data_IF_799524220406
#
_entry.id   IF_799524220406
#
_cell.length_a   1.000
_cell.length_b   1.000
_cell.length_c   1.000
_cell.angle_alpha   90.00
_cell.angle_beta   90.00
_cell.angle_gamma   90.00
#
_symmetry.space_group_name_H-M   'P 1'
#
loop_
_entity.id
_entity.type
_entity.pdbx_description
1 polymer ?
#
# COMPACT_ATOMS: atom_id res chain seq x y z
N UNK A 1 -9.60 -12.04 -30.82
CA UNK A 1 -9.30 -12.44 -29.39
C UNK A 1 -8.04 -12.15 -28.52
N UNK A 2 -7.95 -11.07 -27.99
CA UNK A 2 -6.59 -10.67 -27.06
C UNK A 2 -6.89 -11.36 -26.00
N UNK A 3 -6.14 -12.27 -26.07
CA UNK A 3 -5.62 -12.68 -24.43
C UNK A 3 -5.13 -12.01 -23.56
N UNK A 4 -5.94 -11.27 -22.22
CA UNK A 4 -5.54 -10.52 -21.35
C UNK A 4 -4.68 -11.43 -20.42
N UNK A 5 -3.49 -12.02 -20.57
CA UNK A 5 -2.54 -12.24 -19.17
C UNK A 5 -3.09 -11.45 -18.03
N UNK A 6 -3.83 -12.84 -17.27
CA UNK A 6 -3.87 -12.52 -15.80
C UNK A 6 -2.79 -11.29 -15.32
N UNK A 7 -2.63 -10.09 -15.00
CA UNK A 7 -1.77 -9.16 -14.93
C UNK A 7 -1.63 -9.32 -13.56
N UNK A 8 -0.35 -9.44 -13.34
CA UNK A 8 0.42 -9.96 -12.15
C UNK A 8 0.06 -8.54 -10.81
N UNK A 9 -0.72 -9.21 -9.83
CA UNK A 9 -1.42 -8.46 -8.94
C UNK A 9 -0.14 -8.56 -8.08
N UNK A 10 0.39 -6.92 -8.10
CA UNK A 10 1.43 -6.94 -6.85
C UNK A 10 0.93 -7.08 -5.35
N UNK A 11 2.03 -7.84 -4.65
CA UNK A 11 1.45 -7.70 -2.87
C UNK A 11 1.92 -7.52 -2.36
N UNK A 12 1.92 -6.98 -1.31
CA UNK A 12 2.41 -6.25 -0.40
C UNK A 12 2.23 -6.73 1.13
N UNK A 13 2.53 -6.35 2.65
CA UNK A 13 3.05 -6.53 3.97
C UNK A 13 2.36 -5.75 4.63
N UNK A 14 0.91 -5.86 5.23
CA UNK A 14 0.62 -5.20 6.59
C UNK A 14 1.59 -4.82 7.51
N UNK A 15 2.11 -3.44 8.09
CA UNK A 15 3.13 -3.49 8.67
C UNK A 15 2.79 -3.50 9.79
N UNK A 16 1.55 -3.39 10.46
CA UNK A 16 0.90 -3.25 11.75
C UNK A 16 0.77 -4.95 12.24
N UNK A 17 -0.22 -5.91 10.97
CA UNK A 17 -0.67 -7.39 11.51
C UNK A 17 0.42 -8.40 10.53
N UNK A 18 1.63 -7.80 10.04
CA UNK A 18 2.14 -8.62 8.90
C UNK A 18 1.44 -9.14 8.22
N UNK A 19 0.00 -9.37 7.46
CA UNK A 19 -1.01 -9.92 6.50
C UNK A 19 -0.29 -9.67 5.52
N UNK A 20 -0.26 -10.45 4.39
CA UNK A 20 0.28 -10.20 2.55
C UNK A 20 -1.03 -10.86 2.33
N UNK A 21 -1.31 -9.13 1.41
CA UNK A 21 -2.49 -8.53 0.71
C UNK A 21 -2.29 -8.25 -0.78
N UNK A 22 -3.45 -8.31 -1.93
CA UNK A 22 -3.06 -7.12 -2.92
C UNK A 22 -2.73 -5.87 -2.30
N UNK A 23 -1.73 -5.06 -3.19
CA UNK A 23 -1.91 -3.33 -3.05
C UNK A 23 -2.66 -2.62 -2.70
N UNK A 24 -3.97 -2.89 -3.90
CA UNK A 24 -5.45 -2.31 -3.31
C UNK A 24 -5.96 -2.43 -2.38
N UNK A 25 -5.99 -3.09 -1.46
CA UNK A 25 -6.61 -3.38 -0.51
C UNK A 25 -5.51 -2.73 0.83
N UNK A 26 -4.73 -2.17 0.63
CA UNK A 26 -4.23 -1.43 1.56
C UNK A 26 -3.96 -0.18 1.73
N UNK A 27 -4.05 0.81 2.61
CA UNK A 27 -3.48 1.84 2.52
C UNK A 27 -2.33 2.33 2.61
N UNK A 28 -1.69 3.01 1.43
CA UNK A 28 -0.51 3.24 1.82
C UNK A 28 -0.01 5.25 2.70
N UNK A 29 0.65 5.14 3.71
CA UNK A 29 1.54 6.16 4.31
C UNK A 29 2.67 6.18 3.64
N UNK A 30 2.83 7.38 3.39
CA UNK A 30 4.28 8.00 2.39
C UNK A 30 5.05 8.93 3.69
N UNK A 31 5.61 8.63 3.81
CA UNK A 31 6.84 10.13 3.96
C UNK A 31 8.01 10.76 2.91
N UNK A 32 7.11 11.76 2.85
CA UNK A 32 7.88 12.34 1.57
C UNK A 32 9.19 13.24 2.11
N UNK A 33 10.09 13.51 1.21
CA UNK A 33 11.33 14.13 1.22
C UNK A 33 11.57 14.77 1.74
N UNK A 34 10.42 16.11 1.90
CA UNK A 34 10.49 17.35 2.84
C UNK A 34 10.50 16.53 4.55
N UNK A 35 9.73 15.32 4.98
CA UNK A 35 9.44 14.87 6.37
C UNK A 35 8.32 14.41 6.67
N UNK A 36 7.18 15.55 5.72
CA UNK A 36 6.09 15.68 6.11
C UNK A 36 5.27 13.64 5.77
N UNK A 37 4.00 13.76 6.15
CA UNK A 37 3.19 12.49 6.45
C UNK A 37 2.28 12.43 5.78
N UNK A 38 1.97 11.52 4.16
CA UNK A 38 0.37 11.61 3.60
C UNK A 38 -0.04 10.32 3.34
N UNK A 39 -1.64 10.49 3.31
CA UNK A 39 -1.85 9.42 2.31
C UNK A 39 -2.04 9.04 1.26
N UNK A 40 -1.08 8.29 0.23
CA UNK A 40 -1.03 8.07 -0.70
C UNK A 40 -1.99 6.61 -1.69
N UNK A 41 -3.52 7.42 -2.02
CA UNK A 41 -4.61 6.76 -2.45
C UNK A 41 -4.44 6.12 -3.90
N UNK A 42 -3.22 6.59 -4.65
CA UNK A 42 -2.96 6.29 -6.08
C UNK A 42 -1.46 5.04 -5.49
N UNK A 43 -0.65 5.46 -4.62
CA UNK A 43 0.19 4.58 -4.46
C UNK A 43 1.20 4.81 -5.28
N UNK A 44 1.64 6.12 -5.43
CA UNK A 44 2.79 6.62 -6.68
C UNK A 44 3.40 7.86 -6.09
N UNK A 45 3.48 7.93 -5.21
CA UNK A 45 4.11 9.39 -4.37
C UNK A 45 5.39 8.77 -4.14
N UNK A 46 6.19 10.24 -4.23
CA UNK A 46 7.75 9.35 -3.98
C UNK A 46 8.25 9.82 -2.42
N UNK A 47 9.02 8.71 -2.01
CA UNK A 47 9.14 8.84 -0.51
C UNK A 47 9.43 7.28 -0.01
N UNK A 48 9.47 7.00 1.12
CA UNK A 48 9.46 5.90 1.76
C UNK A 48 8.07 5.52 2.37
N UNK A 49 7.72 4.17 1.77
CA UNK A 49 6.41 4.06 1.88
C UNK A 49 6.15 2.95 2.71
N UNK A 50 4.75 2.90 3.56
CA UNK A 50 4.27 1.66 4.74
C UNK A 50 2.96 1.63 4.21
N UNK A 51 2.76 -0.15 3.83
CA UNK A 51 1.27 -0.28 4.08
C UNK A 51 0.65 -0.87 5.06
N UNK A 52 -0.83 -0.60 5.34
CA UNK A 52 -1.04 -0.93 6.35
C UNK A 52 -2.97 -1.56 6.08
N UNK A 53 -3.40 -2.20 6.95
CA UNK A 53 -4.88 -2.52 6.53
C UNK A 53 -5.23 -1.37 6.99
N UNK A 54 -6.93 -1.00 6.21
CA UNK A 54 -7.66 -0.03 6.58
C UNK A 54 -8.77 -0.82 7.77
N UNK A 55 -8.18 -1.11 8.72
CA UNK A 55 -8.49 -1.32 10.13
C UNK A 55 -7.87 -0.97 11.12
N UNK A 56 -8.59 -0.55 12.39
CA UNK A 56 -8.31 0.18 13.47
C UNK A 56 -7.03 -0.70 14.41
N UNK A 57 -7.00 -2.07 14.03
CA UNK A 57 -6.19 -3.03 14.81
C UNK A 57 -4.60 -2.97 14.35
N UNK A 58 -4.52 -2.30 12.70
CA UNK A 58 -3.20 -1.97 12.38
C UNK A 58 -3.21 -0.81 12.59
N UNK A 59 -3.98 -0.24 12.95
CA UNK A 59 -3.20 1.45 13.04
C UNK A 59 -2.91 2.28 14.60
N UNK A 60 -3.24 1.71 15.54
CA UNK A 60 -3.47 1.63 16.37
C UNK A 60 -1.86 1.99 17.09
#
# INVERSE_FOLDING_TARGET
MKKHADKHVPLRTCVGCRSVRPKSELLRLVRSPDGRFEIDPEQRRPGRGAYVCLSLDCVA
#
